data_IF_448998565376
#
_entry.id   IF_448998565376
#
_cell.length_a   1.000
_cell.length_b   1.000
_cell.length_c   1.000
_cell.angle_alpha   90.00
_cell.angle_beta   90.00
_cell.angle_gamma   90.00
#
_symmetry.space_group_name_H-M   'P 1'
#
loop_
_entity.id
_entity.type
_entity.pdbx_description
1 polymer ?
#
# COMPACT_ATOMS: atom_id res chain seq x y z
N UNK A 1 -5.52 -5.83 -18.88
CA UNK A 1 -6.51 -4.89 -18.29
C UNK A 1 -7.84 -5.86 -17.85
N UNK A 2 -7.61 -6.99 -17.71
CA UNK A 2 -8.90 -7.45 -17.03
C UNK A 2 -8.59 -8.17 -15.65
N UNK A 3 -7.36 -8.04 -14.96
CA UNK A 3 -6.95 -8.84 -13.62
C UNK A 3 -7.55 -7.56 -12.34
N UNK A 4 -7.51 -6.63 -12.73
CA UNK A 4 -6.83 -5.24 -11.82
C UNK A 4 -8.33 -4.85 -11.66
N UNK A 5 -9.25 -4.90 -12.15
CA UNK A 5 -10.94 -4.53 -12.82
C UNK A 5 -11.61 -5.47 -12.14
N UNK A 6 -11.49 -6.56 -12.30
CA UNK A 6 -12.04 -7.97 -11.64
C UNK A 6 -11.53 -7.87 -9.63
N UNK A 7 -10.31 -7.47 -9.66
CA UNK A 7 -9.78 -6.59 -8.24
C UNK A 7 -10.82 -6.23 -7.33
N UNK A 8 -10.88 -4.70 -7.90
CA UNK A 8 -11.16 -3.62 -7.66
C UNK A 8 -12.75 -4.08 -7.31
N UNK A 9 -13.36 -5.02 -8.10
CA UNK A 9 -14.87 -5.30 -7.94
C UNK A 9 -15.07 -6.05 -6.80
N UNK A 10 -14.05 -7.22 -6.22
CA UNK A 10 -14.25 -8.18 -5.22
C UNK A 10 -14.37 -7.28 -3.66
N UNK A 11 -13.51 -6.06 -3.56
CA UNK A 11 -13.05 -5.47 -2.30
C UNK A 11 -14.13 -4.86 -1.78
N UNK A 12 -15.21 -4.33 -2.58
CA UNK A 12 -16.43 -3.38 -2.13
C UNK A 12 -16.34 -2.37 -2.29
N UNK A 13 -16.43 -1.75 -0.53
CA UNK A 13 -16.58 -0.36 -0.75
C UNK A 13 -15.31 -0.37 -0.03
N UNK A 14 -14.57 0.62 -0.15
CA UNK A 14 -13.20 0.92 -0.06
C UNK A 14 -12.73 2.31 0.51
N UNK A 15 -11.92 2.34 1.82
CA UNK A 15 -10.85 3.59 1.83
C UNK A 15 -10.15 3.84 1.71
N UNK A 16 -9.21 4.25 1.10
CA UNK A 16 -7.68 4.43 0.74
C UNK A 16 -7.40 5.71 1.92
N UNK A 17 -6.05 5.55 2.43
CA UNK A 17 -5.02 6.40 3.03
C UNK A 17 -3.77 5.76 2.18
N UNK A 18 -3.36 7.41 2.21
CA UNK A 18 -1.67 7.53 1.71
C UNK A 18 -1.47 7.66 3.03
N UNK A 19 -0.10 7.13 3.23
CA UNK A 19 0.38 7.05 4.52
C UNK A 19 1.92 7.78 4.43
N UNK A 20 2.30 7.95 3.57
CA UNK A 20 3.75 8.32 2.89
C UNK A 20 4.17 8.16 1.34
N UNK A 21 4.30 9.29 1.10
CA UNK A 21 4.59 9.28 -0.29
C UNK A 21 6.06 9.79 -0.21
N UNK A 22 6.89 9.19 -1.59
CA UNK A 22 8.04 9.93 -2.05
C UNK A 22 8.22 10.28 -3.08
N UNK A 23 8.65 11.16 -3.85
CA UNK A 23 9.38 11.68 -5.11
C UNK A 23 10.66 11.90 -5.30
N UNK A 24 11.02 11.07 -6.32
CA UNK A 24 12.17 10.83 -7.23
C UNK A 24 12.14 11.59 -8.32
N UNK A 25 12.34 12.98 -8.16
CA UNK A 25 12.31 13.76 -9.59
C UNK A 25 13.36 13.54 -10.89
N UNK A 26 14.33 12.82 -10.17
CA UNK A 26 15.84 12.34 -11.08
C UNK A 26 15.28 11.20 -11.85
N UNK A 27 14.28 10.09 -11.32
CA UNK A 27 14.09 8.94 -11.98
C UNK A 27 12.74 9.09 -12.15
N UNK A 28 11.81 10.65 -12.15
CA UNK A 28 10.63 10.07 -12.32
C UNK A 28 9.58 9.08 -11.79
N UNK A 29 9.64 9.07 -10.22
CA UNK A 29 9.04 8.12 -9.77
C UNK A 29 8.85 8.55 -8.59
N UNK A 30 7.44 8.08 -8.08
CA UNK A 30 6.81 8.33 -6.52
C UNK A 30 6.84 6.33 -6.34
N UNK A 31 7.39 6.79 -4.57
CA UNK A 31 7.07 5.56 -4.04
C UNK A 31 6.29 5.63 -2.90
N UNK A 32 5.43 5.17 -2.58
CA UNK A 32 3.83 5.51 -1.65
C UNK A 32 3.85 4.41 -1.22
N UNK A 33 3.39 4.70 0.18
CA UNK A 33 2.75 3.59 1.16
C UNK A 33 1.12 3.63 1.50
N UNK A 34 0.60 3.05 1.12
CA UNK A 34 -0.77 2.47 1.23
C UNK A 34 -1.74 1.94 1.58
N UNK A 35 -2.63 2.34 2.46
CA UNK A 35 -3.68 1.64 3.57
C UNK A 35 -5.09 1.69 3.01
N UNK A 36 -5.58 0.31 2.56
CA UNK A 36 -6.77 0.17 2.17
C UNK A 36 -7.37 -0.59 3.11
N UNK A 37 -8.73 -0.02 3.71
CA UNK A 37 -9.85 -1.09 4.44
C UNK A 37 -10.95 -1.04 3.58
N UNK A 38 -11.25 -2.19 3.65
CA UNK A 38 -12.18 -2.55 2.42
C UNK A 38 -13.22 -4.08 3.07
N UNK A 39 -14.39 -4.48 2.28
CA UNK A 39 -14.78 -5.81 2.78
C UNK A 39 -14.76 -6.19 1.83
N UNK A 40 -14.15 -7.63 1.45
CA UNK A 40 -14.66 -8.12 -0.02
C UNK A 40 -15.54 -8.71 0.39
N UNK A 41 -16.06 -8.94 -1.07
CA UNK A 41 -17.63 -9.42 -0.77
C UNK A 41 -17.06 -10.69 -2.36
N UNK A 42 -15.93 -10.97 -2.60
CA UNK A 42 -15.86 -12.09 -3.36
C UNK A 42 -14.36 -12.72 -2.95
N UNK A 43 -14.22 -13.71 -3.21
CA UNK A 43 -12.68 -14.44 -3.01
C UNK A 43 -11.65 -13.11 -3.41
N UNK A 44 -10.47 -12.80 -2.55
CA UNK A 44 -9.65 -12.26 -3.09
C UNK A 44 -8.08 -12.64 -2.35
N UNK A 45 -6.92 -12.41 -3.01
CA UNK A 45 -5.71 -12.92 -2.76
C UNK A 45 -5.89 -14.73 -2.18
N UNK A 46 -7.03 -15.01 -2.50
CA UNK A 46 -7.03 -16.90 -2.21
C UNK A 46 -7.84 -17.08 -0.80
N UNK A 47 -8.44 -15.84 -0.23
CA UNK A 47 -9.10 -15.38 0.89
C UNK A 47 -10.58 -15.50 0.92
N UNK A 48 -11.34 -16.43 1.39
CA UNK A 48 -12.70 -16.07 1.06
C UNK A 48 -13.41 -15.38 1.73
N UNK A 49 -14.48 -14.73 1.44
CA UNK A 49 -14.95 -13.42 2.17
C UNK A 49 -15.54 -13.52 3.88
N UNK A 50 -15.44 -13.06 4.89
CA UNK A 50 -16.02 -13.32 6.23
C UNK A 50 -16.58 -12.04 6.15
N UNK A 51 -17.06 -11.36 5.29
CA UNK A 51 -18.42 -10.13 5.97
C UNK A 51 -17.87 -9.03 6.71
N UNK A 52 -16.46 -9.21 7.29
CA UNK A 52 -15.86 -8.33 7.73
C UNK A 52 -15.03 -7.11 7.10
N UNK A 53 -14.72 -5.97 7.54
CA UNK A 53 -13.51 -4.97 6.92
C UNK A 53 -12.52 -5.79 7.63
N UNK A 54 -10.67 -5.48 6.15
CA UNK A 54 -9.78 -5.99 6.34
C UNK A 54 -8.93 -4.85 6.02
N UNK A 55 -7.67 -4.49 6.29
CA UNK A 55 -6.61 -3.73 5.95
C UNK A 55 -5.88 -4.65 5.16
N UNK A 56 -5.85 -3.65 3.96
CA UNK A 56 -4.47 -3.71 3.16
C UNK A 56 -3.47 -2.89 3.10
N UNK A 57 -2.23 -3.10 3.47
CA UNK A 57 -0.78 -2.73 3.41
C UNK A 57 0.02 -2.70 1.60
N UNK A 58 -0.12 -1.97 1.41
CA UNK A 58 0.38 -1.78 0.13
C UNK A 58 1.79 -0.96 0.14
N UNK A 59 2.96 -1.25 -0.56
CA UNK A 59 3.43 -0.28 -1.39
C UNK A 59 3.48 -0.79 -2.68
N UNK A 60 3.85 0.46 -3.20
CA UNK A 60 4.29 1.13 -4.59
C UNK A 60 5.05 1.94 -4.76
N UNK A 61 5.53 1.70 -6.43
CA UNK A 61 6.85 2.16 -6.96
C UNK A 61 5.97 2.60 -7.86
N UNK A 62 5.72 3.87 -8.89
CA UNK A 62 5.03 4.17 -9.80
C UNK A 62 6.07 5.30 -10.79
N UNK A 63 6.64 4.69 -11.87
CA UNK A 63 7.42 5.54 -12.69
C UNK A 63 6.90 6.54 -14.10
N UNK A 64 6.62 7.28 -14.24
CA UNK A 64 6.50 8.35 -15.22
C UNK A 64 7.54 8.37 -16.60
N UNK A 65 6.61 8.60 -18.10
CA UNK A 65 7.69 9.16 -18.92
C UNK A 65 6.80 10.51 -19.36
N UNK A 66 7.03 11.50 -19.77
CA UNK A 66 6.33 12.44 -20.62
C UNK A 66 5.11 13.00 -19.37
N UNK A 67 5.15 12.74 -18.44
CA UNK A 67 3.97 13.16 -17.32
C UNK A 67 2.58 12.05 -17.09
N UNK A 68 3.29 10.49 -18.00
CA UNK A 68 2.08 9.38 -18.34
C UNK A 68 3.20 8.34 -16.98
N UNK A 69 1.91 8.00 -16.08
CA UNK A 69 2.70 6.48 -15.75
C UNK A 69 2.77 5.27 -17.07
N UNK A 70 4.19 5.13 -16.66
CA UNK A 70 4.53 4.18 -17.61
C UNK A 70 4.77 2.87 -16.96
N UNK A 71 5.08 2.78 -15.58
CA UNK A 71 5.16 1.91 -14.91
C UNK A 71 5.00 1.57 -13.64
N UNK A 72 4.44 0.19 -13.20
CA UNK A 72 4.00 0.17 -11.48
C UNK A 72 4.43 -0.73 -11.41
N UNK A 73 5.02 -1.31 -10.06
CA UNK A 73 5.29 -1.62 -9.28
C UNK A 73 4.16 -1.84 -7.91
N UNK A 74 3.54 -2.85 -7.29
CA UNK A 74 2.64 -2.81 -6.16
C UNK A 74 3.31 -3.68 -5.74
N UNK A 75 3.44 -3.94 -3.82
CA UNK A 75 3.60 -5.13 -2.97
C UNK A 75 2.49 -4.94 -2.19
N UNK A 76 2.45 -6.14 -1.56
CA UNK A 76 1.09 -6.27 -0.81
C UNK A 76 1.57 -6.68 0.76
N UNK A 77 0.98 -6.57 1.58
CA UNK A 77 1.63 -7.45 2.87
C UNK A 77 0.15 -8.82 3.35
N UNK A 78 0.99 -9.79 2.64
CA UNK A 78 -0.48 -10.79 2.95
C UNK A 78 -0.02 -11.60 3.99
N UNK A 79 0.82 -11.64 4.62
CA UNK A 79 1.04 -12.03 5.72
C UNK A 79 0.30 -11.78 6.85
N UNK A 80 -0.14 -9.98 6.70
CA UNK A 80 -0.83 -9.31 7.74
C UNK A 80 -2.36 -9.47 7.64
N UNK A 81 -2.85 -9.45 6.10
CA UNK A 81 -4.29 -9.76 5.59
C UNK A 81 -4.72 -11.68 6.11
N UNK A 82 -3.46 -12.28 6.34
CA UNK A 82 -3.26 -13.82 7.09
C UNK A 82 -3.98 -14.03 8.36
N UNK A 83 -2.99 -12.85 9.00
CA UNK A 83 -3.34 -12.86 10.60
C UNK A 83 -4.67 -12.35 10.85
N UNK A 84 -5.31 -11.42 10.22
CA UNK A 84 -6.66 -10.74 9.94
C UNK A 84 -7.71 -11.62 10.06
N UNK A 85 -7.34 -12.46 9.06
CA UNK A 85 -8.66 -13.68 8.80
C UNK A 85 -7.97 -14.63 9.95
N UNK A 86 -7.26 -14.95 10.50
CA UNK A 86 -6.72 -16.07 11.81
C UNK A 86 -7.47 -15.32 12.41
N UNK A 87 -7.37 -14.33 13.36
CA UNK A 87 -7.85 -13.78 14.32
C UNK A 87 -9.25 -12.63 14.39
N UNK A 88 -9.88 -13.12 14.67
CA UNK A 88 -11.57 -12.32 14.47
C UNK A 88 -11.38 -11.35 15.69
N UNK A 89 -11.11 -9.65 15.63
CA UNK A 89 -11.20 -9.24 16.63
C UNK A 89 -10.01 -8.77 17.24
N UNK A 90 -8.88 -9.08 16.60
CA UNK A 90 -7.28 -8.28 16.98
C UNK A 90 -7.53 -7.16 16.31
N UNK A 91 -7.05 -5.64 17.47
CA UNK A 91 -6.84 -4.67 17.10
C UNK A 91 -5.40 -4.77 15.70
N UNK A 92 -5.20 -4.78 14.81
CA UNK A 92 -3.94 -4.12 14.05
C UNK A 92 -4.09 -3.00 14.40
N UNK A 93 -2.77 -2.57 14.93
CA UNK A 93 -2.15 -1.36 15.46
C UNK A 93 -1.61 -1.27 13.71
N UNK A 94 -1.56 0.24 13.22
CA UNK A 94 -1.21 0.96 11.97
C UNK A 94 0.47 1.14 12.27
N UNK A 95 1.35 0.35 12.20
CA UNK A 95 2.47 0.94 12.31
C UNK A 95 3.00 1.72 11.95
N UNK A 96 2.30 3.54 11.35
CA UNK A 96 2.39 4.21 10.19
C UNK A 96 3.40 5.03 9.83
N UNK A 97 3.86 4.62 8.49
CA UNK A 97 5.31 5.82 7.92
C UNK A 97 5.10 7.37 8.21
N UNK A 98 4.00 7.51 8.28
CA UNK A 98 3.68 9.07 8.94
C UNK A 98 4.22 9.49 10.18
N UNK A 99 4.42 8.27 10.68
CA UNK A 99 5.04 8.27 12.85
C UNK A 99 6.05 8.87 13.01
N UNK A 100 6.89 8.45 11.65
CA UNK A 100 8.47 8.42 11.70
C UNK A 100 8.55 9.98 11.33
N UNK A 101 9.83 10.66 11.73
CA UNK A 101 9.57 11.80 11.55
C UNK A 101 11.36 12.18 10.21
N UNK A 102 10.64 11.82 9.60
CA UNK A 102 11.11 12.21 8.00
C UNK A 102 12.14 13.58 7.84
N UNK A 103 13.02 13.83 8.59
CA UNK A 103 13.56 15.86 8.19
C UNK A 103 12.71 16.08 6.69
N UNK A 104 12.60 17.01 7.31
CA UNK A 104 11.45 18.06 6.54
C UNK A 104 12.26 18.56 5.25
N UNK A 105 13.58 18.72 5.40
CA UNK A 105 14.45 20.01 4.82
C UNK A 105 15.45 19.20 3.65
N UNK A 106 16.03 17.90 3.88
CA UNK A 106 17.15 17.32 3.02
C UNK A 106 16.17 16.49 1.91
N UNK A 107 16.90 16.99 0.73
CA UNK A 107 16.77 16.16 -0.28
C UNK A 107 18.05 15.15 -0.13
N UNK A 108 16.85 13.73 0.69
CA UNK A 108 17.61 12.74 1.15
C UNK A 108 18.81 11.81 -0.02
N UNK A 109 19.92 11.63 0.20
CA UNK A 109 20.47 10.57 -1.06
C UNK A 109 19.73 9.08 -0.82
N UNK A 110 19.80 8.43 -1.47
CA UNK A 110 19.10 7.19 -2.31
C UNK A 110 19.34 6.23 -0.77
N UNK A 111 20.61 6.26 -0.35
CA UNK A 111 20.76 5.53 0.98
C UNK A 111 20.12 6.13 2.11
N UNK A 112 19.61 7.49 2.52
CA UNK A 112 18.91 7.42 3.35
C UNK A 112 17.55 7.14 3.20
N UNK A 113 16.86 7.60 1.75
CA UNK A 113 15.81 7.16 1.57
C UNK A 113 15.51 5.70 1.95
N UNK A 114 16.63 4.65 1.49
CA UNK A 114 16.59 3.25 1.78
C UNK A 114 16.55 2.88 3.24
N UNK A 115 17.14 3.59 4.19
CA UNK A 115 17.19 3.29 5.38
C UNK A 115 16.31 3.80 6.25
N UNK A 116 15.27 5.21 5.96
CA UNK A 116 14.12 5.38 6.35
C UNK A 116 12.83 4.17 5.65
N UNK A 117 12.74 3.53 4.55
CA UNK A 117 12.06 2.50 4.52
C UNK A 117 12.13 1.43 5.20
N UNK A 118 13.58 0.84 6.11
CA UNK A 118 13.86 -0.44 6.65
C UNK A 118 13.44 -0.25 8.12
N UNK A 119 13.49 1.15 8.61
CA UNK A 119 13.53 1.31 10.28
C UNK A 119 11.66 0.68 10.53
#
# INVERSE_FOLDING_TARGET
>A
MHAHEKALTALGSRVIHVDGMFIDEENQCIADTLYAKFKPTESFLGFEPTGRDLILREHKFAWFTDGKLSRAVLTINSDDLRKQMATPGGNLELDLASECLVPMTSKLSAKELEASYRA
#
